data_IF_263536265588
#
_entry.id   IF_263536265588
#
_cell.length_a   1.000
_cell.length_b   1.000
_cell.length_c   1.000
_cell.angle_alpha   90.00
_cell.angle_beta   90.00
_cell.angle_gamma   90.00
#
_symmetry.space_group_name_H-M   'P 1'
#
loop_
_entity.id
_entity.type
_entity.pdbx_description
1 polymer ?
#
# COMPACT_ATOMS: atom_id res chain seq x y z
N UNK A 1 -14.96 8.74 -2.25
CA UNK A 1 -15.62 8.32 -0.59
C UNK A 1 -16.43 6.83 -1.08
N UNK A 2 -16.84 6.20 -1.86
CA UNK A 2 -16.74 5.35 -2.10
C UNK A 2 -15.75 4.06 -1.94
N UNK A 3 -14.41 4.26 -2.88
CA UNK A 3 -13.15 3.47 -2.76
C UNK A 3 -13.07 4.05 -1.15
N UNK A 4 -12.99 4.73 -0.63
CA UNK A 4 -12.03 4.13 0.85
C UNK A 4 -13.25 3.61 1.65
N UNK A 5 -14.54 3.64 1.32
CA UNK A 5 -15.12 2.62 2.13
C UNK A 5 -15.27 1.00 1.74
N UNK A 6 -15.08 1.02 0.65
CA UNK A 6 -14.61 -0.45 0.06
C UNK A 6 -13.00 -1.39 0.31
N UNK A 7 -12.17 -0.19 0.27
CA UNK A 7 -11.22 -0.75 1.11
C UNK A 7 -11.01 -0.91 2.35
N UNK A 8 -12.37 -0.12 3.56
CA UNK A 8 -12.33 -0.47 4.72
C UNK A 8 -12.68 -1.91 5.12
N UNK A 9 -13.76 -2.28 4.28
CA UNK A 9 -14.53 -3.59 3.91
C UNK A 9 -13.42 -4.78 3.81
N UNK A 10 -12.76 -4.46 2.73
CA UNK A 10 -11.79 -5.70 2.56
C UNK A 10 -10.38 -5.48 3.33
N UNK A 11 -10.10 -4.31 4.05
CA UNK A 11 -8.74 -4.60 5.24
C UNK A 11 -9.61 -5.07 6.47
N UNK A 12 -10.42 -5.10 7.02
CA UNK A 12 -11.64 -4.97 8.14
C UNK A 12 -11.94 -6.69 8.05
N UNK A 13 -11.81 -6.80 6.86
CA UNK A 13 -12.36 -8.33 6.68
C UNK A 13 -11.23 -9.60 6.73
N UNK A 14 -9.95 -8.56 6.65
CA UNK A 14 -8.98 -9.06 6.23
C UNK A 14 -8.05 -9.33 7.20
N UNK A 15 -7.90 -8.45 8.33
CA UNK A 15 -7.40 -8.83 10.00
C UNK A 15 -8.16 -9.07 10.93
N UNK A 16 -9.59 -9.42 11.10
CA UNK A 16 -10.88 -9.27 11.85
C UNK A 16 -10.89 -11.22 11.59
N UNK A 17 -10.68 -11.82 10.93
CA UNK A 17 -11.20 -13.08 10.69
C UNK A 17 -10.23 -13.94 9.91
N UNK A 18 -8.91 -14.16 10.31
CA UNK A 18 -8.74 -15.72 9.86
C UNK A 18 -9.29 -16.85 9.53
N UNK A 19 -10.28 -16.95 10.08
CA UNK A 19 -11.36 -18.26 9.75
C UNK A 19 -12.45 -18.42 9.11
N UNK A 20 -12.84 -16.81 8.20
CA UNK A 20 -13.11 -17.26 6.80
C UNK A 20 -12.72 -17.34 5.68
N UNK A 21 -11.68 -18.23 5.34
CA UNK A 21 -10.92 -18.71 3.81
C UNK A 21 -12.37 -18.40 2.73
N UNK A 22 -13.21 -18.30 3.03
CA UNK A 22 -14.48 -18.57 1.45
C UNK A 22 -13.77 -17.83 0.33
N UNK A 23 -13.35 -16.49 0.08
CA UNK A 23 -13.95 -15.54 -1.08
C UNK A 23 -12.50 -14.68 -1.74
N UNK A 24 -11.41 -15.38 -1.47
CA UNK A 24 -10.05 -14.72 -2.14
C UNK A 24 -9.48 -15.81 -2.82
N UNK A 25 -10.11 -16.39 -4.22
CA UNK A 25 -9.55 -17.81 -5.01
C UNK A 25 -8.40 -17.72 -5.49
N UNK A 26 -7.79 -16.52 -5.41
CA UNK A 26 -6.49 -16.20 -6.33
C UNK A 26 -5.30 -14.63 -5.47
N UNK A 27 -5.31 -14.83 -4.01
CA UNK A 27 -4.40 -14.03 -3.32
C UNK A 27 -2.87 -14.85 -3.27
N UNK A 28 -2.65 -14.16 -3.70
CA UNK A 28 -0.72 -14.59 -3.51
C UNK A 28 -0.21 -13.61 -2.51
N UNK A 29 0.52 -14.33 -1.46
CA UNK A 29 1.50 -13.57 -0.70
C UNK A 29 2.97 -14.22 -0.70
N UNK A 30 3.64 -12.96 -0.98
CA UNK A 30 5.37 -12.92 -0.91
C UNK A 30 5.46 -12.20 0.32
N UNK A 31 6.78 -13.14 1.00
CA UNK A 31 7.56 -12.44 1.48
C UNK A 31 8.78 -11.67 1.12
N UNK A 32 9.62 -10.62 1.91
CA UNK A 32 10.83 -9.93 1.65
C UNK A 32 11.48 -9.73 2.96
N UNK A 33 13.03 -10.06 2.98
CA UNK A 33 13.69 -9.19 4.25
C UNK A 33 14.74 -8.09 3.11
N UNK A 34 13.89 -7.04 3.96
CA UNK A 34 14.41 -5.61 3.45
C UNK A 34 16.18 -5.18 3.36
N UNK A 35 16.43 -5.64 4.13
CA UNK A 35 17.96 -5.69 4.37
C UNK A 35 18.47 -6.59 3.41
N UNK A 36 18.21 -7.56 2.55
CA UNK A 36 18.83 -8.79 1.66
C UNK A 36 17.94 -8.78 0.16
N UNK A 37 16.81 -8.69 0.16
CA UNK A 37 16.08 -8.61 -0.88
C UNK A 37 14.96 -7.36 -1.31
N UNK A 38 15.77 -6.08 -1.14
CA UNK A 38 15.53 -4.62 -1.26
C UNK A 38 15.09 -4.65 -2.94
N UNK A 39 15.58 -5.27 -4.00
CA UNK A 39 16.24 -5.00 -5.15
C UNK A 39 14.86 -5.84 -5.75
N UNK A 40 14.71 -7.13 -4.80
CA UNK A 40 13.83 -7.95 -5.79
C UNK A 40 12.37 -7.87 -5.14
N UNK A 41 12.43 -6.95 -4.25
CA UNK A 41 10.80 -5.82 -3.50
C UNK A 41 10.74 -5.20 -4.92
N UNK A 42 11.64 -4.08 -5.40
CA UNK A 42 11.28 -3.07 -6.40
C UNK A 42 11.31 -4.02 -7.20
N UNK A 43 11.93 -4.85 -8.31
CA UNK A 43 11.43 -5.36 -9.16
C UNK A 43 10.37 -6.34 -9.61
N UNK A 44 9.46 -6.78 -8.27
CA UNK A 44 8.47 -7.21 -8.09
C UNK A 44 7.02 -6.53 -7.98
N UNK A 45 7.39 -5.72 -7.54
CA UNK A 45 6.45 -4.08 -7.32
C UNK A 45 6.09 -3.45 -8.94
N UNK A 46 7.71 -3.08 -9.20
CA UNK A 46 7.57 -2.46 -10.81
C UNK A 46 6.97 -3.52 -11.81
N UNK A 47 7.50 -4.86 -11.93
CA UNK A 47 6.45 -5.50 -12.71
C UNK A 47 4.62 -5.41 -12.51
N UNK A 48 4.51 -5.54 -10.97
CA UNK A 48 2.89 -5.71 -11.21
C UNK A 48 2.10 -4.80 -11.36
N UNK A 49 3.38 -3.26 -11.67
CA UNK A 49 2.34 -2.03 -11.92
C UNK A 49 2.54 -1.96 -13.60
N UNK A 50 3.64 -2.31 -13.86
CA UNK A 50 3.66 -2.09 -15.35
C UNK A 50 2.65 -3.08 -16.41
N UNK A 51 2.54 -4.16 -15.79
CA UNK A 51 1.55 -5.05 -16.57
C UNK A 51 0.33 -4.47 -17.06
N UNK A 52 -0.02 -4.05 -18.27
CA UNK A 52 -1.11 -3.83 -18.74
C UNK A 52 -2.33 -4.82 -18.53
N UNK A 53 -2.76 -5.36 -18.04
CA UNK A 53 -4.18 -6.34 -17.61
C UNK A 53 -5.78 -5.51 -17.77
N UNK A 54 -6.21 -6.11 -18.26
CA UNK A 54 -7.98 -5.51 -17.80
C UNK A 54 -8.21 -6.11 -17.04
N UNK A 55 -7.87 -6.48 -15.98
CA UNK A 55 -8.42 -6.66 -14.35
C UNK A 55 -7.97 -5.63 -13.62
N UNK A 56 -8.71 -6.06 -12.80
CA UNK A 56 -8.20 -4.94 -11.05
C UNK A 56 -6.90 -5.54 -10.77
N UNK A 57 -6.18 -4.24 -9.87
CA UNK A 57 -4.89 -5.45 -9.24
C UNK A 57 -4.81 -3.98 -8.29
N UNK A 58 -4.06 -5.19 -7.10
CA UNK A 58 -4.15 -4.45 -5.76
C UNK A 58 -3.28 -5.01 -5.26
N UNK A 59 -2.07 -4.29 -4.95
CA UNK A 59 -1.34 -4.82 -3.76
C UNK A 59 -0.93 -4.37 -2.31
N UNK A 60 -1.12 -5.39 -1.13
CA UNK A 60 -0.50 -4.34 0.20
C UNK A 60 0.68 -5.03 0.68
N UNK A 61 1.46 -3.96 0.84
CA UNK A 61 2.47 -4.06 1.22
C UNK A 61 2.29 -3.86 2.83
N UNK A 62 2.36 -4.77 3.80
CA UNK A 62 2.21 -4.61 5.10
C UNK A 62 3.67 -4.58 5.68
N UNK A 63 4.15 -3.99 6.77
CA UNK A 63 5.18 -3.86 7.77
C UNK A 63 4.55 -3.27 9.40
N UNK A 64 5.06 -4.28 10.09
CA UNK A 64 4.63 -4.44 11.58
C UNK A 64 2.90 -4.35 11.78
N UNK A 65 2.92 -2.88 12.20
CA UNK A 65 1.32 -2.71 12.57
C UNK A 65 1.42 -1.31 11.07
N UNK A 66 1.37 -0.92 10.13
CA UNK A 66 1.23 -0.22 9.14
C UNK A 66 1.18 -0.85 8.03
N UNK A 67 0.64 -0.38 6.78
CA UNK A 67 1.02 -0.67 5.48
C UNK A 67 0.92 0.30 4.13
N UNK A 68 1.03 0.15 3.31
CA UNK A 68 0.83 0.54 1.96
C UNK A 68 0.13 0.15 0.96
N UNK A 69 -1.06 0.23 0.98
CA UNK A 69 -1.98 -0.28 -0.83
C UNK A 69 -1.75 0.82 -1.87
N UNK A 70 -2.26 0.22 -2.94
CA UNK A 70 -1.70 0.12 -4.19
C UNK A 70 -2.86 -0.39 -5.00
N UNK A 71 -3.38 0.34 -5.91
CA UNK A 71 -4.99 -0.44 -6.12
C UNK A 71 -4.73 0.27 -8.02
N UNK A 72 -5.05 -0.71 -9.20
CA UNK A 72 -4.96 -0.07 -10.61
C UNK A 72 -6.60 -0.77 -10.59
N UNK A 73 -7.30 0.04 -10.67
CA UNK A 73 -8.60 -0.17 -11.57
C UNK A 73 -8.95 0.08 -12.99
N UNK A 74 -9.81 -1.24 -13.23
CA UNK A 74 -10.40 -1.57 -14.76
C UNK A 74 -11.35 -0.06 -15.35
N UNK A 75 -10.68 0.71 -14.79
CA UNK A 75 -11.77 2.07 -15.88
C UNK A 75 -11.23 1.62 -17.38
N UNK A 76 -12.22 1.63 -18.26
CA UNK A 76 -12.26 1.21 -19.72
C UNK A 76 -11.27 2.45 -20.56
N UNK A 77 -11.83 3.41 -19.86
CA UNK A 77 -11.81 4.70 -21.10
C UNK A 77 -10.85 5.75 -20.77
N UNK A 78 -9.53 5.06 -20.00
CA UNK A 78 -8.38 6.34 -19.26
C UNK A 78 -6.91 5.43 -19.64
N UNK A 79 -6.30 5.62 -20.68
CA UNK A 79 -5.12 5.08 -20.58
C UNK A 79 -3.70 5.94 -20.78
N UNK A 80 -2.60 5.65 -20.15
CA UNK A 80 -2.45 4.81 -18.85
C UNK A 80 -3.12 4.66 -17.96
N UNK A 81 -3.28 3.84 -17.25
CA UNK A 81 -4.72 3.99 -15.90
C UNK A 81 -3.38 4.66 -14.93
N UNK A 82 -4.25 5.63 -13.93
CA UNK A 82 -4.09 5.92 -12.50
C UNK A 82 -3.23 4.89 -11.44
N UNK A 83 -2.12 5.10 -10.65
CA UNK A 83 -2.31 3.81 -9.36
C UNK A 83 -3.22 4.62 -8.95
N UNK A 84 -3.83 4.19 -7.87
CA UNK A 84 -4.34 4.94 -6.69
C UNK A 84 -3.39 4.39 -5.52
N UNK A 85 -2.77 4.76 -4.92
CA UNK A 85 -2.09 4.78 -3.15
C UNK A 85 -2.89 5.06 -2.28
N UNK A 86 -2.65 4.37 -1.16
CA UNK A 86 -3.11 4.72 -0.03
C UNK A 86 -2.07 4.04 1.14
N UNK A 87 -1.73 4.97 2.47
CA UNK A 87 -0.99 4.59 3.25
C UNK A 87 -1.76 4.66 5.04
N UNK A 88 -1.67 3.87 5.63
CA UNK A 88 -2.57 3.85 6.41
C UNK A 88 -1.81 4.80 7.84
N UNK A 89 -3.07 5.15 8.29
CA UNK A 89 -3.03 6.75 9.12
C UNK A 89 -3.05 6.39 10.51
N UNK A 90 -3.45 5.11 11.10
CA UNK A 90 -2.81 4.61 12.60
C UNK A 90 -4.93 4.81 12.92
N UNK A 91 -5.70 5.51 12.40
CA UNK A 91 -7.19 5.19 12.65
C UNK A 91 -8.28 4.89 12.60
N UNK A 92 -7.42 3.26 12.32
CA UNK A 92 -7.96 1.92 12.33
C UNK A 92 -7.55 1.09 13.54
N UNK A 93 -6.29 1.13 14.01
CA UNK A 93 -5.70 0.45 14.59
C UNK A 93 -4.84 1.55 15.59
N UNK A 94 -6.20 1.85 16.70
CA UNK A 94 -6.05 3.05 18.19
C UNK A 94 -5.60 1.93 19.28
N UNK A 95 -5.64 0.64 19.15
CA UNK A 95 -4.93 -0.58 20.18
C UNK A 95 -3.32 -1.01 19.81
N UNK A 96 -3.17 -0.31 19.42
CA UNK A 96 -1.04 -0.60 19.04
C UNK A 96 -0.48 0.78 19.62
N UNK A 97 0.37 0.13 20.56
CA UNK A 97 1.26 0.58 21.36
C UNK A 97 2.30 0.66 20.58
N UNK A 98 2.81 2.06 20.02
CA UNK A 98 3.95 2.37 19.20
C UNK A 98 5.01 2.99 19.94
N UNK A 99 6.33 2.42 19.69
CA UNK A 99 7.46 3.44 20.42
C UNK A 99 8.04 3.95 19.31
N UNK A 100 7.55 4.58 18.38
CA UNK A 100 7.51 5.66 17.60
C UNK A 100 6.25 6.19 16.92
N UNK A 101 6.14 7.28 16.99
CA UNK A 101 4.58 7.41 16.33
C UNK A 101 4.66 7.87 14.41
N UNK A 102 4.28 7.65 13.73
CA UNK A 102 4.79 7.86 12.49
C UNK A 102 4.38 9.01 12.02
N UNK A 103 5.52 9.76 11.27
CA UNK A 103 5.49 11.19 10.31
C UNK A 103 4.35 11.51 9.53
N UNK A 104 3.64 11.30 9.89
CA UNK A 104 2.42 11.69 8.62
C UNK A 104 2.39 13.33 8.17
N UNK A 105 3.10 13.65 8.51
CA UNK A 105 3.26 15.58 7.90
C UNK A 105 3.72 15.47 7.10
N UNK A 106 4.79 14.16 6.67
CA UNK A 106 5.55 13.87 5.27
C UNK A 106 5.00 12.90 4.48
N UNK A 107 3.29 12.39 4.19
CA UNK A 107 2.38 11.88 3.62
C UNK A 107 1.76 13.39 2.66
N UNK A 108 1.68 14.29 3.03
CA UNK A 108 0.75 15.24 3.15
C UNK A 108 2.06 16.45 2.26
N UNK A 109 3.20 16.41 2.74
CA UNK A 109 4.06 17.10 1.67
C UNK A 109 4.36 16.45 0.77
N UNK A 110 4.20 15.01 0.29
CA UNK A 110 4.26 14.10 -0.76
C UNK A 110 2.89 14.20 -1.76
N UNK A 111 1.82 14.99 -1.44
CA UNK A 111 0.62 14.99 -1.84
C UNK A 111 -0.31 13.73 -2.07
N UNK A 112 -0.34 13.78 -0.62
CA UNK A 112 -1.18 12.53 -0.08
C UNK A 112 -2.21 13.72 0.72
N UNK A 113 -3.65 13.00 0.36
CA UNK A 113 -4.33 13.92 1.40
C UNK A 113 -5.50 12.72 2.17
N UNK A 114 -5.90 13.33 3.15
CA UNK A 114 -6.69 12.47 4.11
C UNK A 114 -7.81 13.44 4.39
N UNK A 115 -8.99 12.41 4.47
CA UNK A 115 -10.21 13.02 4.84
C UNK A 115 -10.62 13.35 5.85
N UNK A 116 -10.89 14.77 6.83
CA UNK A 116 -10.27 14.82 8.29
C UNK A 116 -12.27 14.96 9.11
N UNK A 117 -13.51 14.54 7.71
CA UNK A 117 -14.43 14.56 9.07
C UNK A 117 -14.64 12.79 9.01
N UNK A 118 -13.45 12.18 8.60
CA UNK A 118 -14.18 10.56 8.89
C UNK A 118 -12.60 10.11 9.03
N UNK A 119 -12.82 8.75 9.80
CA UNK A 119 -11.74 8.03 9.68
C UNK A 119 -11.35 7.65 8.36
N UNK A 120 -10.15 7.77 8.23
CA UNK A 120 -9.81 7.76 6.73
C UNK A 120 -7.95 7.40 6.83
N UNK A 121 -8.01 6.86 5.93
CA UNK A 121 -6.13 7.10 5.24
C UNK A 121 -5.73 7.66 4.50
N UNK A 122 -4.32 8.00 4.61
CA UNK A 122 -3.74 9.00 3.57
C UNK A 122 -3.36 8.46 2.33
N UNK A 123 -4.24 9.08 1.00
CA UNK A 123 -4.30 8.66 0.05
C UNK A 123 -4.22 9.71 -1.68
N UNK A 124 -3.01 8.94 -2.20
CA UNK A 124 -3.14 9.97 -3.33
C UNK A 124 -3.28 8.92 -4.74
N UNK A 125 -3.04 9.46 -6.12
CA UNK A 125 -3.24 9.44 -7.67
C UNK A 125 -1.76 9.32 -8.20
N UNK A 126 -1.54 8.13 -8.96
CA UNK A 126 -0.16 8.65 -9.04
C UNK A 126 -0.69 9.05 -10.90
N UNK A 127 -0.41 9.89 -11.41
CA UNK A 127 -0.72 9.82 -13.12
C UNK A 127 0.55 9.28 -13.85
N UNK A 128 0.24 8.21 -14.71
CA UNK A 128 1.54 7.24 -15.17
C UNK A 128 2.27 8.12 -16.29
N UNK A 129 1.55 8.94 -16.81
CA UNK A 129 2.37 10.12 -17.98
C UNK A 129 3.06 10.78 -17.47
N UNK A 130 3.16 10.80 -15.39
CA UNK A 130 3.90 12.22 -15.28
C UNK A 130 5.03 11.39 -14.15
N UNK A 131 4.72 10.46 -13.88
CA UNK A 131 5.14 9.43 -13.24
C UNK A 131 6.04 7.39 -13.17
N UNK A 132 7.26 6.99 -13.12
CA UNK A 132 7.11 5.61 -13.88
C UNK A 132 7.12 5.20 -12.53
N UNK A 133 6.89 3.81 -12.86
CA UNK A 133 6.75 2.65 -11.81
C UNK A 133 7.93 2.36 -10.88
N UNK A 134 9.07 2.56 -11.55
CA UNK A 134 10.20 2.50 -10.60
C UNK A 134 10.35 3.83 -9.55
N UNK A 135 9.71 5.30 -9.75
CA UNK A 135 9.79 5.79 -9.24
C UNK A 135 9.01 6.17 -8.03
N UNK A 136 7.62 5.47 -8.45
CA UNK A 136 6.86 5.11 -7.37
C UNK A 136 6.68 4.00 -6.29
N UNK A 137 7.52 2.91 -6.62
CA UNK A 137 8.46 1.96 -5.68
C UNK A 137 9.73 2.60 -4.81
N UNK A 138 10.36 3.78 -5.35
CA UNK A 138 11.44 4.63 -4.82
C UNK A 138 10.73 5.72 -3.66
N UNK A 139 9.78 6.00 -4.10
CA UNK A 139 8.89 6.63 -2.96
C UNK A 139 8.02 5.88 -2.14
N UNK A 140 7.63 4.64 -2.31
CA UNK A 140 7.17 3.61 -1.17
C UNK A 140 8.46 3.30 -0.34
N UNK A 141 9.58 2.94 -0.83
CA UNK A 141 10.61 3.06 0.24
C UNK A 141 11.04 4.34 1.07
N UNK A 142 10.79 5.85 0.86
CA UNK A 142 11.18 6.76 1.19
C UNK A 142 10.14 6.96 2.24
N UNK A 143 8.39 6.28 2.12
CA UNK A 143 7.76 6.19 2.80
C UNK A 143 7.83 5.67 4.12
N UNK A 144 8.19 4.32 3.62
CA UNK A 144 8.47 3.20 4.62
C UNK A 144 9.34 3.85 5.80
N UNK A 145 10.39 4.30 5.40
CA UNK A 145 11.47 4.38 5.89
C UNK A 145 11.51 5.89 7.04
N UNK A 146 10.87 7.34 6.20
CA UNK A 146 10.49 8.22 6.85
C UNK A 146 9.41 8.71 7.42
N UNK A 147 8.05 7.90 6.86
CA UNK A 147 7.15 8.00 7.53
C UNK A 147 6.81 6.88 8.97
N UNK A 148 7.49 6.02 8.52
CA UNK A 148 7.09 4.81 9.83
C UNK A 148 8.24 3.89 10.37
N UNK A 149 9.15 4.94 9.64
CA UNK A 149 10.72 4.84 10.50
C UNK A 149 11.20 3.66 10.71
N UNK A 150 11.17 2.55 9.50
CA UNK A 150 11.67 1.33 9.08
C UNK A 150 12.54 1.27 8.70
N UNK A 151 13.60 0.03 9.58
CA UNK A 151 15.30 0.85 9.77
C UNK A 151 15.71 -0.49 8.88
N UNK A 152 16.09 -0.30 7.17
CA UNK A 152 16.81 -0.83 6.42
C UNK A 152 18.02 -1.32 6.55
N UNK A 153 18.42 -1.02 7.94
CA UNK A 153 20.44 -1.38 8.33
C UNK A 153 19.58 -2.98 9.02
N UNK A 154 18.44 -3.63 8.99
CA UNK A 154 18.28 -4.32 9.95
C UNK A 154 17.54 -5.44 9.24
N UNK A 155 17.30 -6.73 9.96
CA UNK A 155 16.53 -7.66 9.24
C UNK A 155 14.71 -7.62 9.45
N UNK A 156 14.14 -7.13 8.16
CA UNK A 156 12.66 -6.71 8.15
C UNK A 156 12.23 -7.06 7.67
N UNK A 157 10.99 -8.27 7.77
CA UNK A 157 10.28 -9.02 6.96
C UNK A 157 9.06 -8.14 6.38
N UNK A 158 8.91 -7.71 5.49
CA UNK A 158 7.18 -7.68 5.18
C UNK A 158 6.38 -8.40 4.09
N UNK A 159 5.21 -8.86 3.70
CA UNK A 159 4.26 -9.18 3.42
C UNK A 159 3.85 -8.42 2.19
N UNK A 160 3.45 -8.53 0.98
CA UNK A 160 3.39 -8.34 -0.37
C UNK A 160 1.93 -9.20 -0.35
N UNK A 161 0.63 -8.61 -0.54
CA UNK A 161 -0.14 -9.79 -0.70
C UNK A 161 -0.69 -8.59 -2.07
N UNK A 162 -1.03 -9.77 -3.01
CA UNK A 162 -1.83 -9.13 -4.16
C UNK A 162 -2.84 -10.30 -4.98
N UNK A 163 -3.54 -9.51 -5.65
CA UNK A 163 -4.57 -10.45 -6.21
C UNK A 163 -5.75 -9.49 -7.22
#
# INVERSE_FOLDING_TARGET
AIASALFYIIYSNFFKDRSKKQWISNETIITFDLLTQRKELQQYLTNLFYEDSNKNRNAVIAFDNDYVQYAIYSRRDIKPRPIYCEASSGDFNKTVVRTIEPNYSLLLKNGFSKELEYKSNYSKEYDRNQITTVEITEELFRIMEKVYHIDFSTSQIIEVTHF
#
